data_IF_392698275786
#
_entry.id   IF_392698275786
#
_cell.length_a   1.000
_cell.length_b   1.000
_cell.length_c   1.000
_cell.angle_alpha   90.00
_cell.angle_beta   90.00
_cell.angle_gamma   90.00
#
_symmetry.space_group_name_H-M   'P 1'
#
loop_
_entity.id
_entity.type
_entity.pdbx_description
1 polymer ?
#
# COMPACT_ATOMS: atom_id res chain seq x y z
N UNK A 1 -3.66 -42.05 10.65
CA UNK A 1 -3.00 -40.77 11.46
C UNK A 1 -1.98 -39.74 10.73
N UNK A 2 -1.24 -39.97 10.62
CA UNK A 2 -0.34 -38.63 10.13
C UNK A 2 -0.79 -37.43 8.74
N UNK A 3 -1.14 -38.68 7.52
CA UNK A 3 -1.97 -38.00 6.24
C UNK A 3 -3.67 -37.25 6.90
N UNK A 4 -3.72 -37.60 7.81
CA UNK A 4 -5.54 -37.04 8.16
C UNK A 4 -5.36 -35.74 8.62
N UNK A 5 -3.99 -35.94 9.65
CA UNK A 5 -3.41 -35.01 10.85
C UNK A 5 -3.46 -33.58 9.58
N UNK A 6 -2.36 -34.37 8.65
CA UNK A 6 -1.97 -33.17 7.20
C UNK A 6 -3.14 -32.74 6.67
N UNK A 7 -3.93 -33.70 6.62
CA UNK A 7 -5.05 -33.19 5.55
C UNK A 7 -6.39 -32.62 5.87
N UNK A 8 -6.06 -32.21 7.70
CA UNK A 8 -7.03 -31.27 8.33
C UNK A 8 -6.11 -29.99 8.65
N UNK A 9 -4.86 -29.85 8.26
CA UNK A 9 -4.29 -28.96 7.95
C UNK A 9 -4.22 -27.85 6.74
N UNK A 10 -4.08 -28.43 5.89
CA UNK A 10 -4.43 -28.20 4.47
C UNK A 10 -5.69 -27.45 4.43
N UNK A 11 -6.62 -28.34 4.94
CA UNK A 11 -8.23 -27.74 4.52
C UNK A 11 -8.35 -25.95 5.41
N UNK A 12 -7.62 -26.46 6.89
CA UNK A 12 -7.99 -24.98 7.72
C UNK A 12 -6.97 -23.95 7.01
N UNK A 13 -5.72 -24.06 6.21
CA UNK A 13 -5.28 -22.84 5.66
C UNK A 13 -5.76 -22.47 4.30
N UNK A 14 -6.11 -23.16 3.51
CA UNK A 14 -7.16 -22.83 2.46
C UNK A 14 -8.38 -22.18 2.82
N UNK A 15 -9.15 -22.15 4.06
CA UNK A 15 -10.23 -21.23 4.52
C UNK A 15 -9.58 -20.30 5.09
N UNK A 16 -8.67 -20.05 5.71
CA UNK A 16 -7.89 -18.86 6.53
C UNK A 16 -7.37 -17.84 5.30
N UNK A 17 -6.44 -18.81 4.24
CA UNK A 17 -5.35 -17.87 3.89
C UNK A 17 -6.59 -16.64 2.99
N UNK A 18 -7.81 -16.77 2.26
CA UNK A 18 -8.24 -15.19 1.79
C UNK A 18 -8.47 -14.46 2.32
N UNK A 19 -9.05 -14.67 4.15
CA UNK A 19 -9.16 -14.00 5.56
C UNK A 19 -7.72 -13.21 5.49
N UNK A 20 -7.09 -13.96 5.68
CA UNK A 20 -5.54 -13.14 6.32
C UNK A 20 -4.54 -12.50 4.62
N UNK A 21 -5.28 -12.82 3.69
CA UNK A 21 -4.64 -12.05 2.48
C UNK A 21 -5.72 -10.22 2.55
N UNK A 22 -7.15 -10.60 2.97
CA UNK A 22 -7.89 -9.48 2.99
C UNK A 22 -7.45 -8.25 3.98
N UNK A 23 -6.80 -9.20 5.16
CA UNK A 23 -6.26 -8.12 6.09
C UNK A 23 -4.61 -7.88 5.93
N UNK A 24 -3.92 -8.11 5.05
CA UNK A 24 -2.94 -7.65 4.22
C UNK A 24 -3.31 -6.84 3.22
N UNK A 25 -3.87 -6.68 2.17
CA UNK A 25 -4.79 -6.05 1.56
C UNK A 25 -4.81 -4.20 2.40
N UNK A 26 -5.75 -4.62 3.40
CA UNK A 26 -6.80 -2.88 4.14
C UNK A 26 -5.52 -2.76 4.51
N UNK A 27 -4.23 -3.88 4.88
CA UNK A 27 -3.17 -2.31 5.44
C UNK A 27 -2.20 -2.32 4.68
N UNK A 28 -1.86 -2.72 3.00
CA UNK A 28 -1.69 -2.07 2.08
C UNK A 28 -2.43 -0.77 1.21
N UNK A 29 -3.70 -0.67 1.50
CA UNK A 29 -4.80 0.56 1.41
C UNK A 29 -3.89 1.28 2.56
N UNK A 30 -4.13 1.12 3.48
CA UNK A 30 -4.13 2.30 4.52
C UNK A 30 -2.69 2.55 5.28
N UNK A 31 -1.54 2.27 4.07
CA UNK A 31 -0.07 2.37 4.41
C UNK A 31 0.66 3.15 3.09
N UNK A 32 1.17 4.53 3.77
CA UNK A 32 1.64 5.18 2.58
C UNK A 32 2.65 4.40 1.69
N UNK A 33 2.70 4.57 0.11
CA UNK A 33 3.49 3.83 -0.72
C UNK A 33 4.84 4.80 -0.81
N UNK A 34 5.02 5.82 -0.62
CA UNK A 34 6.27 6.58 -0.67
C UNK A 34 5.95 7.79 0.71
N UNK A 35 6.98 8.78 0.60
CA UNK A 35 7.32 9.58 1.83
C UNK A 35 8.10 10.51 1.38
N UNK A 36 7.71 11.44 1.29
CA UNK A 36 9.36 12.97 1.23
C UNK A 36 8.48 13.75 2.73
N UNK A 37 10.01 14.01 2.87
CA UNK A 37 10.36 14.87 4.44
C UNK A 37 11.13 16.11 3.71
N UNK A 38 10.78 17.23 4.07
CA UNK A 38 11.46 18.33 3.47
C UNK A 38 11.74 19.13 4.87
N UNK A 39 12.74 19.46 5.00
CA UNK A 39 13.63 20.37 6.25
C UNK A 39 14.23 21.15 5.79
N UNK A 40 14.31 22.62 6.17
CA UNK A 40 14.44 23.63 6.48
C UNK A 40 15.13 24.40 7.73
N UNK A 41 16.44 24.51 7.80
CA UNK A 41 17.32 24.89 9.47
C UNK A 41 17.81 26.56 9.02
N UNK A 42 17.52 27.62 9.72
CA UNK A 42 18.51 28.69 9.80
C UNK A 42 18.51 29.11 11.46
N UNK A 43 19.00 29.48 11.80
CA UNK A 43 20.22 30.15 13.36
C UNK A 43 18.80 30.61 14.03
N UNK A 44 17.76 30.53 13.51
CA UNK A 44 16.46 30.74 14.58
C UNK A 44 15.63 30.15 14.19
N UNK A 45 14.69 29.32 13.22
CA UNK A 45 13.64 28.58 12.85
C UNK A 45 14.45 27.32 12.12
N UNK A 46 13.44 26.30 12.65
CA UNK A 46 13.72 24.79 11.70
C UNK A 46 12.45 24.32 11.41
N UNK A 47 12.03 24.39 10.30
CA UNK A 47 10.19 23.73 9.43
C UNK A 47 11.07 22.88 9.02
N UNK A 48 10.08 21.80 9.20
CA UNK A 48 9.90 20.00 9.03
C UNK A 48 8.21 20.38 8.32
N UNK A 49 8.07 19.81 7.00
CA UNK A 49 6.92 18.96 6.05
C UNK A 49 7.42 17.86 5.85
N UNK A 50 6.35 17.36 6.11
CA UNK A 50 6.36 15.36 5.51
C UNK A 50 4.91 15.22 5.06
N UNK A 51 5.07 14.68 3.63
CA UNK A 51 4.55 14.40 2.77
C UNK A 51 4.49 13.05 2.57
N UNK A 52 3.37 12.46 2.90
CA UNK A 52 3.17 10.69 3.04
C UNK A 52 2.25 10.50 1.89
N UNK A 53 2.51 10.00 0.82
CA UNK A 53 1.94 9.31 -0.64
C UNK A 53 0.98 8.28 -0.52
N UNK A 54 -0.01 8.47 -0.31
CA UNK A 54 -1.31 7.48 -0.51
C UNK A 54 -1.66 7.25 -1.84
N UNK A 55 -2.46 5.70 -2.08
CA UNK A 55 -3.24 5.10 -3.20
C UNK A 55 -4.34 6.79 -3.67
N UNK A 56 -4.74 7.16 -3.09
CA UNK A 56 -5.69 8.17 -3.39
C UNK A 56 -6.00 9.05 -2.96
N UNK A 57 -4.79 9.67 -2.15
CA UNK A 57 -4.49 10.86 -1.52
C UNK A 57 -3.01 11.20 -1.15
N UNK A 58 -2.53 12.51 -1.09
CA UNK A 58 -1.36 13.16 -0.10
C UNK A 58 -1.89 13.35 0.61
N UNK A 59 -1.21 13.39 2.19
CA UNK A 59 -1.41 13.91 4.05
C UNK A 59 0.31 14.33 3.94
N UNK A 60 -0.04 15.64 3.70
CA UNK A 60 0.81 16.85 4.06
C UNK A 60 0.83 17.34 5.56
N UNK A 61 2.11 16.77 6.61
CA UNK A 61 1.79 16.81 7.66
C UNK A 61 2.56 18.00 7.96
N UNK A 62 2.87 19.16 8.97
CA UNK A 62 3.77 19.97 9.27
C UNK A 62 3.25 20.50 10.80
N UNK A 63 4.38 21.13 11.52
CA UNK A 63 4.03 21.74 12.94
C UNK A 63 2.95 23.31 12.64
N UNK A 64 2.08 23.14 13.22
CA UNK A 64 0.70 23.90 13.44
C UNK A 64 1.63 25.51 13.36
N UNK A 65 2.86 25.24 14.18
CA UNK A 65 3.27 27.02 14.53
C UNK A 65 4.00 27.42 12.96
N UNK A 66 4.53 26.39 12.03
CA UNK A 66 4.79 26.69 10.68
C UNK A 66 4.51 27.17 9.97
N UNK A 67 3.19 26.53 9.90
CA UNK A 67 1.69 26.57 8.77
C UNK A 67 0.96 27.93 9.18
N UNK A 68 0.90 28.38 10.38
CA UNK A 68 -0.20 29.31 10.06
C UNK A 68 0.72 30.61 11.05
N UNK A 69 2.02 30.41 11.48
CA UNK A 69 3.06 31.58 12.28
C UNK A 69 2.48 31.94 13.85
N UNK A 70 3.55 32.17 14.66
CA UNK A 70 3.15 31.78 16.25
C UNK A 70 1.90 32.68 16.63
N UNK A 71 1.39 33.70 15.86
CA UNK A 71 0.82 34.39 16.36
C UNK A 71 -1.01 33.35 15.94
N UNK A 72 -0.96 32.47 15.55
CA UNK A 72 -2.26 31.76 15.24
C UNK A 72 -1.53 29.96 15.18
N UNK A 73 -1.15 29.85 16.23
CA UNK A 73 -0.55 28.41 16.95
C UNK A 73 -1.63 28.07 16.76
N UNK A 74 -2.52 27.05 16.52
CA UNK A 74 -3.82 25.95 17.05
C UNK A 74 -3.86 25.89 18.54
N UNK A 75 -4.27 26.45 19.55
CA UNK A 75 -4.58 26.55 20.70
C UNK A 75 -3.59 25.96 21.71
N UNK A 76 -3.40 24.56 20.93
CA UNK A 76 -2.21 23.28 21.67
C UNK A 76 -1.14 23.04 21.37
N UNK A 77 -0.47 24.00 19.92
CA UNK A 77 0.40 23.17 19.66
C UNK A 77 0.81 21.88 19.63
N UNK A 78 0.95 21.63 18.10
CA UNK A 78 0.74 20.36 17.62
C UNK A 78 1.01 20.28 16.02
N UNK A 79 0.78 19.21 15.64
CA UNK A 79 1.23 18.49 14.12
C UNK A 79 -0.33 19.03 13.77
N UNK A 80 -0.53 19.92 12.13
CA UNK A 80 -1.13 19.89 11.46
C UNK A 80 -1.29 18.60 10.29
N UNK A 81 -2.10 18.40 9.73
CA UNK A 81 -1.95 17.58 8.78
C UNK A 81 -3.25 18.01 8.14
N UNK A 82 -3.44 18.24 6.50
CA UNK A 82 -4.17 18.41 5.23
C UNK A 82 -3.91 16.91 4.50
N UNK A 83 -5.00 16.65 3.61
CA UNK A 83 -5.35 15.88 3.23
C UNK A 83 -5.27 16.64 1.26
N UNK A 84 -4.65 16.24 0.69
CA UNK A 84 -4.65 16.79 -0.87
C UNK A 84 -4.86 15.91 -1.46
N UNK A 85 -5.14 16.66 -2.46
CA UNK A 85 -5.21 15.89 -4.08
C UNK A 85 -4.13 16.06 -4.97
N UNK A 86 -3.66 14.50 -5.27
CA UNK A 86 -2.95 14.52 -6.52
C UNK A 86 -2.34 15.60 -7.35
N UNK A 87 -3.37 16.33 -8.15
CA UNK A 87 -3.62 17.54 -9.04
C UNK A 87 -3.21 18.99 -8.28
N UNK A 88 -2.99 18.88 -6.97
CA UNK A 88 -2.84 20.31 -6.40
C UNK A 88 -1.23 19.84 -5.86
N UNK A 89 -0.50 19.02 -6.69
CA UNK A 89 0.94 18.77 -6.60
C UNK A 89 1.58 19.79 -7.75
N UNK A 90 2.78 20.13 -7.55
CA UNK A 90 3.16 21.51 -8.44
C UNK A 90 4.79 20.62 -8.53
N UNK A 91 5.58 20.05 -9.52
CA UNK A 91 6.87 19.81 -9.84
C UNK A 91 7.28 18.31 -9.78
N UNK A 92 8.43 17.70 -9.30
CA UNK A 92 8.78 16.27 -9.52
C UNK A 92 8.05 15.41 -9.46
N UNK A 93 7.05 15.88 -7.92
CA UNK A 93 6.22 14.64 -7.05
C UNK A 93 5.07 14.42 -8.42
N UNK A 94 4.75 15.06 -9.34
CA UNK A 94 3.91 14.45 -10.42
C UNK A 94 4.16 13.04 -10.68
N UNK A 95 5.68 12.85 -10.69
CA UNK A 95 5.80 11.35 -11.37
C UNK A 95 5.15 10.38 -9.73
N UNK A 96 5.04 11.29 -8.31
CA UNK A 96 4.11 9.91 -7.99
C UNK A 96 2.97 9.73 -8.05
N UNK A 97 2.06 10.58 -9.07
CA UNK A 97 0.64 10.25 -9.70
C UNK A 97 0.31 9.31 -10.42
N UNK A 98 1.51 9.10 -11.33
CA UNK A 98 1.55 7.33 -12.47
C UNK A 98 1.63 6.14 -11.42
N UNK A 99 2.58 6.50 -10.68
CA UNK A 99 2.52 5.66 -9.50
C UNK A 99 1.32 5.12 -8.95
N UNK A 100 0.52 6.18 -8.16
CA UNK A 100 -0.82 5.77 -7.36
C UNK A 100 -1.17 5.36 -8.03
N UNK A 101 -1.64 5.73 -9.74
CA UNK A 101 -2.70 4.95 -10.03
C UNK A 101 -2.61 3.71 -10.60
N UNK A 102 -0.99 3.52 -11.06
CA UNK A 102 -0.67 1.93 -11.53
C UNK A 102 -0.89 0.76 -10.54
N UNK A 103 -1.14 1.74 -8.90
CA UNK A 103 -0.57 0.80 -7.51
C UNK A 103 -2.39 0.89 -7.40
N UNK A 104 -3.09 1.66 -7.40
CA UNK A 104 -3.88 1.20 -7.42
C UNK A 104 -4.91 0.48 -8.13
N UNK A 105 -4.79 0.91 -9.42
CA UNK A 105 -5.53 -0.85 -10.94
C UNK A 105 -5.00 -1.61 -10.33
N UNK A 106 -4.11 -1.96 -9.70
CA UNK A 106 -3.09 -3.06 -9.25
C UNK A 106 -3.86 -3.93 -7.77
N UNK A 107 -4.01 -2.71 -6.96
CA UNK A 107 -4.38 -3.37 -5.70
C UNK A 107 -6.06 -3.70 -5.77
N UNK A 108 -6.65 -3.20 -6.72
CA UNK A 108 -8.00 -3.40 -7.05
C UNK A 108 -8.05 -4.51 -7.62
N UNK A 109 -7.48 -5.05 -8.80
CA UNK A 109 -7.85 -6.22 -9.13
C UNK A 109 -7.57 -7.29 -8.22
N UNK A 110 -6.44 -7.08 -7.09
CA UNK A 110 -6.23 -8.51 -6.35
C UNK A 110 -7.48 -8.51 -5.61
N UNK A 111 -7.75 -7.11 -5.01
CA UNK A 111 -9.15 -6.93 -3.86
C UNK A 111 -10.08 -7.67 -4.70
N UNK A 112 -10.23 -6.95 -5.74
CA UNK A 112 -11.79 -7.84 -6.65
C UNK A 112 -11.41 -9.70 -6.62
N UNK A 113 -9.94 -9.91 -6.85
CA UNK A 113 -10.11 -11.36 -7.08
C UNK A 113 -9.96 -12.34 -6.00
N UNK A 114 -9.77 -11.46 -4.80
CA UNK A 114 -10.06 -11.75 -3.40
C UNK A 114 -11.33 -12.03 -2.80
N UNK A 115 -11.88 -11.14 -3.27
CA UNK A 115 -13.23 -11.13 -2.54
C UNK A 115 -14.08 -12.31 -3.57
N UNK A 116 -13.63 -12.61 -5.07
CA UNK A 116 -14.29 -13.58 -5.77
C UNK A 116 -14.33 -14.96 -5.00
N UNK A 117 -13.27 -15.20 -4.37
CA UNK A 117 -12.02 -16.32 -3.66
C UNK A 117 -12.78 -16.70 -2.12
N UNK A 118 -13.47 -15.43 -1.94
CA UNK A 118 -14.23 -15.79 -0.41
C UNK A 118 -15.43 -16.28 -0.64
N UNK A 119 -16.08 -15.60 -1.98
CA UNK A 119 -17.06 -16.47 -2.14
C UNK A 119 -17.45 -17.35 -2.38
N UNK A 120 -16.46 -18.12 -3.55
CA UNK A 120 -15.84 -19.16 -3.76
C UNK A 120 -16.29 -19.93 -2.31
N UNK A 121 -15.27 -20.09 -1.31
CA UNK A 121 -14.97 -20.72 -0.18
C UNK A 121 -16.23 -20.93 0.27
N UNK A 122 -17.16 -19.56 0.95
CA UNK A 122 -18.63 -19.95 1.21
C UNK A 122 -19.24 -20.88 0.54
N UNK A 123 -19.34 -20.65 -1.08
CA UNK A 123 -20.11 -21.40 -1.40
C UNK A 123 -20.22 -23.10 -1.37
N UNK A 124 -18.13 -23.28 -1.45
CA UNK A 124 -18.14 -24.45 -1.11
C UNK A 124 -18.33 -25.21 0.31
N UNK A 125 -18.49 -24.34 1.58
CA UNK A 125 -18.76 -24.65 2.62
C UNK A 125 -20.23 -25.05 2.44
N UNK A 126 -21.23 -24.42 2.15
CA UNK A 126 -22.47 -25.55 2.24
C UNK A 126 -22.87 -26.42 0.88
N UNK A 127 -22.22 -26.32 0.05
CA UNK A 127 -22.82 -27.71 -1.10
C UNK A 127 -21.32 -28.44 -1.81
N UNK A 128 -21.32 -29.80 -1.75
CA UNK A 128 -20.42 -29.96 -2.76
C UNK A 128 -20.67 -29.94 -4.18
N UNK A 129 -19.56 -28.35 -4.97
CA UNK A 129 -20.18 -27.97 -6.49
C UNK A 129 -19.34 -29.37 -6.99
N UNK A 130 -19.80 -30.22 -8.27
CA UNK A 130 -19.42 -30.57 -8.74
C UNK A 130 -20.35 -30.13 -9.97
N UNK A 131 -19.38 -29.55 -11.09
CA UNK A 131 -19.90 -28.81 -12.10
C UNK A 131 -20.32 -30.10 -13.41
N UNK A 132 -19.43 -31.48 -13.32
CA UNK A 132 -19.38 -32.25 -14.46
C UNK A 132 -19.10 -33.40 -14.04
N UNK A 133 -19.30 -34.58 -14.62
CA UNK A 133 -18.87 -35.67 -14.52
C UNK A 133 -17.25 -35.73 -14.59
N UNK A 134 -16.74 -34.82 -15.20
CA UNK A 134 -14.77 -34.78 -15.02
C UNK A 134 -14.46 -33.98 -14.44
N UNK A 135 -15.13 -32.86 -13.52
CA UNK A 135 -14.34 -32.14 -12.30
C UNK A 135 -15.23 -32.58 -11.31
N UNK A 136 -14.36 -33.37 -10.70
CA UNK A 136 -14.74 -33.33 -8.88
C UNK A 136 -14.49 -32.44 -8.30
N UNK A 137 -15.57 -32.40 -7.14
CA UNK A 137 -15.32 -31.47 -5.93
C UNK A 137 -13.94 -31.68 -5.21
N UNK A 138 -13.04 -32.63 -5.28
CA UNK A 138 -11.77 -32.16 -5.06
C UNK A 138 -10.37 -31.73 -6.06
N UNK A 139 -10.60 -31.66 -7.31
CA UNK A 139 -10.46 -30.95 -8.46
C UNK A 139 -10.37 -29.56 -8.53
N UNK A 140 -11.41 -29.04 -7.74
CA UNK A 140 -12.00 -27.90 -7.45
C UNK A 140 -11.36 -27.18 -6.59
N UNK A 141 -11.29 -27.50 -5.10
CA UNK A 141 -10.42 -27.50 -4.16
C UNK A 141 -8.91 -27.26 -4.97
N UNK A 142 -8.37 -28.17 -5.40
CA UNK A 142 -7.12 -27.83 -6.29
C UNK A 142 -6.88 -26.57 -6.58
N UNK A 143 -7.26 -26.50 -7.57
CA UNK A 143 -7.93 -24.83 -8.90
C UNK A 143 -7.83 -23.92 -7.70
N UNK A 144 -8.42 -24.02 -6.60
CA UNK A 144 -8.60 -22.50 -5.79
C UNK A 144 -7.63 -22.52 -5.33
N UNK A 145 -6.75 -23.68 -4.52
CA UNK A 145 -5.31 -23.22 -4.23
C UNK A 145 -4.55 -23.26 -4.77
N UNK A 146 -4.79 -23.58 -5.98
CA UNK A 146 -2.71 -23.13 -6.99
C UNK A 146 -3.49 -21.24 -7.55
N UNK A 147 -5.11 -20.98 -7.39
CA UNK A 147 -5.31 -19.58 -7.43
C UNK A 147 -5.10 -18.46 -6.31
N UNK A 148 -5.57 -18.98 -5.44
CA UNK A 148 -4.69 -18.33 -4.34
C UNK A 148 -3.19 -18.42 -4.17
N UNK A 149 -2.51 -19.06 -4.57
CA UNK A 149 -1.15 -19.11 -4.57
C UNK A 149 -0.63 -18.24 -5.46
N UNK A 150 -1.31 -17.65 -6.79
CA UNK A 150 -0.92 -16.92 -7.73
C UNK A 150 -1.36 -15.79 -7.59
N UNK A 151 -2.42 -15.62 -6.54
CA UNK A 151 -3.12 -14.12 -6.22
C UNK A 151 -1.97 -13.79 -4.93
N UNK A 152 -1.47 -14.43 -4.12
CA UNK A 152 -0.41 -14.39 -2.99
C UNK A 152 0.94 -13.93 -4.02
N UNK A 153 1.29 -14.43 -4.54
CA UNK A 153 2.52 -14.18 -5.62
C UNK A 153 2.45 -12.99 -6.01
N UNK A 154 1.09 -12.77 -6.84
CA UNK A 154 1.27 -11.21 -7.28
C UNK A 154 0.96 -10.34 -6.51
N UNK A 155 0.58 -10.39 -5.42
CA UNK A 155 0.38 -9.74 -4.22
C UNK A 155 1.74 -9.09 -3.69
N UNK A 156 2.65 -10.25 -3.50
CA UNK A 156 4.35 -9.79 -3.53
C UNK A 156 4.85 -9.31 -4.58
N UNK A 157 4.14 -9.21 -5.45
CA UNK A 157 5.38 -8.28 -6.73
C UNK A 157 4.67 -7.35 -6.87
N UNK A 158 3.42 -6.56 -6.24
CA UNK A 158 2.95 -5.34 -6.22
C UNK A 158 3.16 -4.52 -5.48
N UNK A 159 4.18 -5.10 -4.19
CA UNK A 159 4.68 -4.31 -3.46
C UNK A 159 6.15 -3.56 -4.03
N UNK A 160 5.69 -2.55 -5.26
CA UNK A 160 7.11 -1.95 -5.51
C UNK A 160 7.45 -0.66 -5.10
N UNK A 161 8.41 0.19 -4.12
CA UNK A 161 8.35 1.44 -3.91
C UNK A 161 8.15 2.42 -5.46
N UNK A 162 7.25 3.44 -5.18
CA UNK A 162 6.74 4.33 -6.10
C UNK A 162 8.19 5.21 -6.46
N UNK A 163 8.65 5.50 -5.31
CA UNK A 163 10.12 6.33 -4.91
C UNK A 163 11.00 6.17 -6.20
N UNK A 164 10.88 5.29 -7.11
CA UNK A 164 12.57 4.67 -8.11
C UNK A 164 11.94 5.78 -9.37
N UNK A 165 11.18 6.38 -9.84
CA UNK A 165 10.91 7.04 -10.63
C UNK A 165 10.67 8.52 -10.77
N UNK A 166 10.33 8.79 -9.00
CA UNK A 166 10.82 10.27 -8.49
C UNK A 166 12.13 10.21 -8.30
N UNK A 167 13.25 9.33 -7.91
CA UNK A 167 14.58 9.19 -7.63
C UNK A 167 15.40 9.88 -9.31
N UNK A 168 15.08 8.91 -10.09
CA UNK A 168 16.17 9.83 -11.17
C UNK A 168 15.42 10.81 -11.87
N UNK A 169 13.95 11.36 -11.38
CA UNK A 169 13.53 13.05 -11.77
C UNK A 169 14.32 14.02 -11.05
N UNK A 170 15.00 13.44 -9.71
CA UNK A 170 15.21 14.44 -8.14
C UNK A 170 16.80 14.40 -8.64
N UNK A 171 17.12 13.16 -9.04
CA UNK A 171 19.23 13.20 -9.19
C UNK A 171 19.49 14.10 -9.89
N UNK A 172 18.78 14.89 -10.98
CA UNK A 172 19.42 16.20 -11.48
C UNK A 172 19.09 17.68 -10.57
N UNK A 173 18.54 17.11 -9.56
CA UNK A 173 18.64 18.72 -8.43
C UNK A 173 20.03 19.38 -7.97
N UNK A 174 19.80 20.47 -7.80
CA UNK A 174 21.06 21.34 -6.88
C UNK A 174 20.43 21.23 -5.62
N UNK A 175 19.68 20.12 -5.04
CA UNK A 175 19.51 19.96 -3.60
C UNK A 175 20.08 18.54 -3.49
N UNK A 176 20.21 18.65 -2.49
CA UNK A 176 20.68 17.40 -1.35
C UNK A 176 19.88 16.20 -0.57
N UNK A 177 19.56 14.97 -1.78
CA UNK A 177 18.64 14.69 -1.09
C UNK A 177 19.05 13.14 -1.24
N UNK A 178 18.55 12.81 0.27
CA UNK A 178 18.85 11.52 0.99
C UNK A 178 17.68 10.47 0.58
N UNK A 179 17.76 9.22 0.01
CA UNK A 179 16.96 8.61 -1.01
C UNK A 179 16.92 7.29 -0.68
N UNK A 180 15.77 6.78 0.43
CA UNK A 180 15.67 5.06 0.91
C UNK A 180 14.80 4.62 -0.42
N UNK A 181 15.47 4.02 -1.67
CA UNK A 181 14.25 2.92 -2.00
C UNK A 181 13.77 1.74 -1.79
N UNK A 182 13.83 1.87 -0.29
CA UNK A 182 13.06 0.30 0.45
C UNK A 182 11.60 0.20 -0.19
N UNK A 183 11.20 -1.11 0.84
CA UNK A 183 9.69 -1.72 -0.13
C UNK A 183 8.43 -0.43 -0.07
N UNK A 184 8.70 0.55 0.88
CA UNK A 184 7.57 1.78 1.00
C UNK A 184 8.24 3.19 0.32
N UNK A 185 9.80 3.03 0.05
CA UNK A 185 10.10 4.69 -0.22
C UNK A 185 10.16 5.77 0.60
N UNK A 186 11.69 6.39 0.75
CA UNK A 186 11.44 7.63 1.51
C UNK A 186 12.36 8.88 1.21
N UNK A 187 11.93 9.65 0.85
CA UNK A 187 13.02 10.65 -0.04
C UNK A 187 13.16 12.11 1.61
N UNK A 188 14.56 12.08 1.96
CA UNK A 188 14.25 13.67 2.79
C UNK A 188 15.62 14.52 2.13
N UNK A 189 14.69 15.54 1.72
CA UNK A 189 15.53 16.97 1.48
C UNK A 189 15.83 17.94 2.32
N UNK A 190 17.25 18.17 2.55
CA UNK A 190 17.61 18.96 3.63
C UNK A 190 18.03 20.19 2.80
N UNK A 191 18.01 21.86 3.83
CA UNK A 191 17.69 23.23 2.79
C UNK A 191 18.52 23.54 3.98
N UNK A 192 19.44 23.98 3.57
CA UNK A 192 20.48 25.41 4.28
C UNK A 192 20.36 26.41 4.16
#
# INVERSE_FOLDING_TARGET
MWKEKLLGQRSNFAYWSPLVLIIFLITLHTTAFAGITNEFSNDDFEIQTTQEFYTDSVIVTSQSEDSFGENNSDYFGGEYSESDSYKQLDGPEEALEDSAETLDGRLGLITMSCFILVLFCFMNRKEKISINKFVSFNSIKGYLMLFIGIISLISVFTITSGLSDYSDEIADSDIDWDVDEGIWGSATAEFV
#
